data_IF_634567400750
#
_entry.id   IF_634567400750
#
_cell.length_a   1.000
_cell.length_b   1.000
_cell.length_c   1.000
_cell.angle_alpha   90.00
_cell.angle_beta   90.00
_cell.angle_gamma   90.00
#
_symmetry.space_group_name_H-M   'P 1'
#
loop_
_entity.id
_entity.type
_entity.pdbx_description
1 polymer ?
#
# COMPACT_ATOMS: atom_id res chain seq x y z
N UNK A 1 25.90 40.08 47.88
CA UNK A 1 26.02 40.16 49.21
C UNK A 1 27.23 40.72 49.94
N UNK A 2 27.29 42.50 49.94
CA UNK A 2 28.41 43.36 50.51
C UNK A 2 28.99 42.89 51.82
N UNK A 3 29.71 42.00 52.50
CA UNK A 3 30.19 41.45 53.63
C UNK A 3 30.60 42.91 53.90
N UNK A 4 29.90 43.21 54.79
CA UNK A 4 29.90 44.50 55.83
C UNK A 4 31.14 44.27 56.64
N UNK A 5 32.44 44.61 56.89
CA UNK A 5 33.48 44.44 58.05
C UNK A 5 32.70 44.88 59.00
N UNK A 6 32.55 43.90 60.03
CA UNK A 6 32.28 44.59 61.36
C UNK A 6 33.08 44.68 62.28
N UNK A 7 33.38 45.37 62.92
CA UNK A 7 34.48 45.96 64.46
C UNK A 7 34.06 45.64 65.33
N UNK A 8 33.55 44.81 66.01
CA UNK A 8 32.87 44.33 67.25
C UNK A 8 33.92 43.93 67.95
N UNK A 9 33.96 44.94 69.14
CA UNK A 9 34.68 44.60 70.29
C UNK A 9 36.32 45.23 70.80
N UNK A 10 36.33 46.03 69.80
CA UNK A 10 38.01 46.81 70.26
C UNK A 10 37.90 47.27 71.64
N UNK A 11 36.57 47.64 72.06
CA UNK A 11 37.21 48.81 73.39
C UNK A 11 36.42 48.21 74.67
N UNK A 12 35.97 47.17 74.75
CA UNK A 12 35.36 46.63 75.95
C UNK A 12 35.26 44.97 75.57
N UNK A 13 36.32 44.45 75.07
CA UNK A 13 36.64 43.08 75.14
C UNK A 13 35.45 41.98 75.04
N UNK A 14 34.16 42.58 74.46
CA UNK A 14 33.05 41.30 74.51
C UNK A 14 32.90 41.44 73.07
N UNK A 15 32.74 40.05 72.76
CA UNK A 15 32.76 39.54 71.36
C UNK A 15 30.87 39.64 71.06
N UNK A 16 30.39 41.02 70.93
CA UNK A 16 28.88 41.01 70.79
C UNK A 16 28.40 40.22 69.29
N UNK A 17 29.66 39.90 68.79
CA UNK A 17 28.66 39.60 67.60
C UNK A 17 29.11 37.92 67.57
N UNK A 18 29.52 37.11 68.20
CA UNK A 18 29.14 35.79 69.33
C UNK A 18 27.99 35.36 69.74
N UNK A 19 27.70 36.75 70.92
CA UNK A 19 26.82 36.87 71.60
C UNK A 19 25.16 36.94 70.89
N UNK A 20 25.00 37.49 70.12
CA UNK A 20 24.20 38.02 68.38
C UNK A 20 23.87 36.53 67.92
N UNK A 21 24.62 36.05 67.51
CA UNK A 21 25.02 34.60 67.08
C UNK A 21 24.22 33.64 67.50
N UNK A 22 24.44 33.67 69.09
CA UNK A 22 24.04 32.35 70.12
C UNK A 22 22.36 33.17 70.77
N UNK A 23 21.94 34.09 70.47
CA UNK A 23 20.96 34.34 70.77
C UNK A 23 19.42 33.98 69.57
N UNK A 24 20.45 34.28 68.60
CA UNK A 24 19.73 33.94 67.30
C UNK A 24 19.37 32.66 67.47
N UNK A 25 20.65 31.49 67.43
CA UNK A 25 20.40 30.30 67.42
C UNK A 25 19.23 29.95 68.17
N UNK A 26 19.13 30.48 69.47
CA UNK A 26 18.54 30.47 70.65
C UNK A 26 16.73 30.58 70.39
N UNK A 27 16.76 31.78 69.44
CA UNK A 27 15.08 32.09 68.91
C UNK A 27 15.23 31.30 67.87
N UNK A 28 16.06 30.46 67.25
CA UNK A 28 15.84 29.72 66.08
C UNK A 28 14.99 28.50 66.53
N UNK A 29 15.48 27.83 67.56
CA UNK A 29 14.98 26.77 68.48
C UNK A 29 13.56 25.58 68.35
N UNK A 30 12.64 27.03 68.29
CA UNK A 30 11.21 27.07 68.22
C UNK A 30 11.05 26.62 66.62
N UNK A 31 11.40 27.46 65.52
CA UNK A 31 11.40 27.21 64.52
C UNK A 31 12.09 25.83 64.07
N UNK A 32 13.16 25.28 64.38
CA UNK A 32 13.57 23.78 64.16
C UNK A 32 12.64 22.60 64.57
N UNK A 33 12.27 23.54 65.50
CA UNK A 33 11.14 22.31 66.41
C UNK A 33 10.39 22.16 65.34
N UNK A 34 9.22 23.33 64.67
CA UNK A 34 8.59 23.25 63.70
C UNK A 34 9.07 22.52 62.58
N UNK A 35 9.84 23.08 62.05
CA UNK A 35 10.46 22.39 60.81
C UNK A 35 10.48 20.49 60.69
N UNK A 36 11.06 20.14 61.97
CA UNK A 36 11.10 19.05 62.52
C UNK A 36 9.73 18.23 62.36
N UNK A 37 8.82 18.95 63.20
CA UNK A 37 7.12 18.57 63.01
C UNK A 37 6.89 18.90 61.37
N UNK A 38 7.00 19.60 61.13
CA UNK A 38 6.55 19.66 59.47
C UNK A 38 7.07 18.37 58.59
N UNK A 39 8.34 18.33 58.97
CA UNK A 39 9.12 17.04 57.99
C UNK A 39 8.24 15.94 58.69
N UNK A 40 7.89 15.58 59.97
CA UNK A 40 7.39 13.77 60.34
C UNK A 40 5.91 13.69 59.87
N UNK A 41 5.03 15.33 60.11
CA UNK A 41 3.97 14.72 58.95
C UNK A 41 4.12 15.01 57.89
N UNK A 42 5.26 15.12 57.30
CA UNK A 42 5.30 14.95 55.53
C UNK A 42 5.77 13.58 55.39
N UNK A 43 6.28 12.82 55.99
CA UNK A 43 6.29 11.67 56.31
C UNK A 43 5.40 10.50 56.55
N UNK A 44 4.64 11.50 57.31
CA UNK A 44 3.26 10.53 57.39
C UNK A 44 2.23 10.66 56.56
N UNK A 45 2.33 11.71 56.00
CA UNK A 45 1.38 11.95 54.56
C UNK A 45 1.87 10.75 53.69
N UNK A 46 3.15 10.79 53.18
CA UNK A 46 3.90 9.94 52.38
C UNK A 46 3.34 8.81 52.74
N UNK A 47 3.64 8.04 53.52
CA UNK A 47 3.61 6.54 54.28
C UNK A 47 2.32 6.74 53.80
N UNK A 48 0.49 7.22 54.23
CA UNK A 48 -0.31 6.97 54.50
C UNK A 48 -1.10 6.91 52.63
N UNK A 49 -0.23 8.10 51.47
CA UNK A 49 -0.67 8.18 50.03
C UNK A 49 -0.40 6.95 49.97
N UNK A 50 1.37 6.25 50.31
CA UNK A 50 1.29 4.71 49.86
C UNK A 50 1.07 3.87 50.35
N UNK A 51 0.20 3.53 51.23
CA UNK A 51 -0.96 2.74 51.53
C UNK A 51 -2.19 2.72 51.07
N UNK A 52 -2.70 4.12 50.66
CA UNK A 52 -3.65 4.52 49.96
C UNK A 52 -3.68 4.15 48.30
N UNK A 53 -2.67 4.06 47.94
CA UNK A 53 -2.01 3.58 46.38
C UNK A 53 -2.08 2.09 46.43
N UNK A 54 -1.28 1.48 47.50
CA UNK A 54 -1.52 -0.13 47.49
C UNK A 54 -3.17 -0.59 47.60
N UNK A 55 -3.78 0.46 48.03
CA UNK A 55 -5.01 -0.43 48.44
C UNK A 55 -6.01 -0.35 47.51
N UNK A 56 -5.62 0.73 46.91
CA UNK A 56 -6.28 1.23 45.61
C UNK A 56 -5.65 -0.45 44.02
N UNK A 57 -4.73 -0.66 44.33
CA UNK A 57 -4.14 -1.28 43.28
C UNK A 57 -4.76 -2.76 44.08
N UNK A 58 -5.00 -3.47 44.91
CA UNK A 58 -5.54 -4.24 45.69
C UNK A 58 -7.41 -4.30 44.98
N UNK A 59 -7.74 -3.18 45.51
CA UNK A 59 -8.73 -2.66 45.02
C UNK A 59 -9.51 -3.23 43.51
N UNK A 60 -7.96 -2.73 42.22
CA UNK A 60 -8.58 -2.55 41.43
C UNK A 60 -8.03 -4.13 40.75
N UNK A 61 -7.04 -5.15 41.67
CA UNK A 61 -6.93 -6.71 40.92
C UNK A 61 -8.20 -6.88 41.44
N UNK A 62 -8.78 -6.85 42.82
CA UNK A 62 -10.07 -7.66 43.44
C UNK A 62 -11.45 -7.60 42.38
N UNK A 63 -11.56 -5.86 41.95
CA UNK A 63 -12.37 -5.92 40.80
C UNK A 63 -12.06 -6.61 39.39
N UNK A 64 -11.50 -6.84 38.86
CA UNK A 64 -10.85 -7.56 37.88
C UNK A 64 -11.26 -8.84 37.86
N UNK A 65 -10.93 -9.40 39.23
CA UNK A 65 -11.17 -11.00 39.59
C UNK A 65 -12.71 -11.18 39.73
N UNK A 66 -13.95 -9.96 40.42
CA UNK A 66 -14.79 -10.12 40.74
C UNK A 66 -15.96 -9.95 38.90
N UNK A 67 -15.17 -9.56 38.52
CA UNK A 67 -15.62 -10.36 36.84
C UNK A 67 -15.50 -11.23 36.32
N UNK A 68 -16.51 -12.11 36.00
CA UNK A 68 -16.30 -13.73 35.56
C UNK A 68 -16.31 -13.46 34.09
N UNK A 69 -15.88 -12.13 33.26
CA UNK A 69 -15.66 -12.34 32.09
C UNK A 69 -13.48 -11.91 31.89
N UNK A 70 -13.46 -11.51 33.01
CA UNK A 70 -11.70 -11.72 33.22
C UNK A 70 -11.04 -13.01 33.38
N UNK A 71 -12.13 -13.91 33.44
CA UNK A 71 -11.51 -15.46 33.66
C UNK A 71 -12.02 -16.26 32.21
N UNK A 72 -12.58 -15.15 31.12
CA UNK A 72 -12.52 -16.36 29.63
C UNK A 72 -11.77 -15.49 29.33
N UNK A 73 -10.13 -16.13 29.29
CA UNK A 73 -9.07 -16.19 28.62
C UNK A 73 -9.15 -17.30 27.78
N UNK A 74 -9.26 -17.13 26.63
CA UNK A 74 -9.45 -18.39 25.48
C UNK A 74 -7.93 -18.11 24.76
N UNK A 75 -7.22 -19.26 24.37
CA UNK A 75 -6.15 -19.50 23.63
C UNK A 75 -6.68 -20.10 22.11
N UNK A 76 -6.26 -19.19 21.25
CA UNK A 76 -6.44 -20.27 19.71
C UNK A 76 -5.10 -20.72 19.74
N UNK A 77 -5.14 -21.99 19.14
CA UNK A 77 -4.09 -22.84 18.40
C UNK A 77 -4.40 -23.11 16.82
N UNK A 78 -3.75 -22.91 15.86
CA UNK A 78 -3.83 -23.32 14.59
C UNK A 78 -2.68 -24.11 14.51
N UNK A 79 -3.08 -25.65 13.36
CA UNK A 79 -2.38 -26.09 13.46
C UNK A 79 -1.15 -25.93 11.85
N UNK A 80 -1.53 -24.68 11.36
CA UNK A 80 -0.50 -24.01 10.59
C UNK A 80 -1.22 -22.55 10.80
N UNK A 81 -0.04 -21.58 11.26
CA UNK A 81 -0.18 -20.60 11.84
C UNK A 81 0.15 -19.90 10.35
N UNK A 82 1.22 -20.02 9.36
CA UNK A 82 1.55 -19.20 8.42
C UNK A 82 0.23 -19.54 6.71
N UNK A 83 -0.59 -19.97 7.35
CA UNK A 83 -1.82 -20.30 6.48
C UNK A 83 -3.39 -19.46 7.12
N UNK A 84 -3.19 -20.02 8.49
CA UNK A 84 -4.51 -19.30 9.33
C UNK A 84 -3.83 -19.12 10.45
N UNK A 85 -3.64 -18.04 11.04
CA UNK A 85 -3.86 -17.15 12.49
C UNK A 85 -5.15 -16.82 12.92
N UNK A 86 -5.54 -17.00 14.07
CA UNK A 86 -6.64 -16.48 14.56
C UNK A 86 -5.91 -16.22 16.22
N UNK A 87 -7.35 -15.43 16.64
CA UNK A 87 -7.46 -14.81 17.70
C UNK A 87 -9.41 -15.17 18.60
N UNK A 88 -8.87 -14.77 19.91
CA UNK A 88 -10.09 -15.32 20.28
C UNK A 88 -10.31 -13.47 21.47
N UNK A 89 -11.24 -13.30 21.73
CA UNK A 89 -12.06 -12.67 22.54
C UNK A 89 -12.65 -13.01 24.07
N UNK A 90 -12.77 -12.15 24.51
CA UNK A 90 -13.61 -12.66 25.93
C UNK A 90 -15.32 -13.32 25.90
N UNK A 91 -15.25 -12.98 24.25
CA UNK A 91 -16.83 -13.34 24.28
C UNK A 91 -16.86 -14.56 22.97
N UNK A 92 -15.79 -15.11 23.05
CA UNK A 92 -15.77 -16.26 22.26
C UNK A 92 -16.26 -17.57 22.71
N UNK A 93 -16.45 -18.30 22.25
CA UNK A 93 -16.93 -20.07 22.58
C UNK A 93 -16.11 -21.24 22.19
N UNK A 94 -15.75 -21.69 23.09
CA UNK A 94 -14.91 -23.18 22.82
C UNK A 94 -15.09 -23.79 22.13
N UNK A 95 -14.52 -24.19 21.07
CA UNK A 95 -14.73 -25.09 19.47
C UNK A 95 -13.80 -25.49 19.00
N UNK A 96 -13.61 -26.79 18.50
CA UNK A 96 -12.85 -26.79 17.13
C UNK A 96 -13.36 -26.37 15.72
N UNK A 97 -12.73 -25.96 14.74
CA UNK A 97 -12.86 -25.22 13.68
C UNK A 97 -11.91 -25.94 12.49
N UNK A 98 -12.44 -26.33 11.37
CA UNK A 98 -11.78 -26.68 10.38
C UNK A 98 -12.07 -25.45 9.05
N UNK A 99 -11.37 -25.00 9.01
CA UNK A 99 -11.16 -23.95 8.23
C UNK A 99 -10.01 -24.34 6.88
N UNK A 100 -10.79 -24.91 5.62
CA UNK A 100 -10.16 -25.14 4.27
C UNK A 100 -9.66 -23.94 4.08
N UNK A 101 -8.88 -23.85 3.50
CA UNK A 101 -7.58 -22.55 2.63
C UNK A 101 -7.70 -22.79 1.13
N UNK A 102 -8.83 -22.58 0.14
CA UNK A 102 -8.88 -23.14 -1.44
C UNK A 102 -7.45 -22.40 -2.31
N UNK A 103 -7.60 -21.16 -2.37
CA UNK A 103 -6.54 -20.18 -2.45
C UNK A 103 -6.08 -18.76 -1.75
N UNK A 104 -5.51 -18.47 -2.14
CA UNK A 104 -4.58 -17.10 -0.80
C UNK A 104 -5.03 -16.34 -2.39
N UNK A 105 -5.14 -15.02 -1.63
CA UNK A 105 -5.38 -13.71 -2.32
C UNK A 105 -4.43 -13.30 -2.87
N UNK A 106 -4.82 -12.95 -4.24
CA UNK A 106 -3.12 -12.51 -5.31
C UNK A 106 -3.58 -10.86 -5.42
N UNK A 107 -2.55 -10.06 -5.67
CA UNK A 107 -2.49 -9.03 -6.52
C UNK A 107 -2.72 -9.21 -7.55
N UNK A 108 -4.16 -8.13 -7.89
CA UNK A 108 -4.04 -8.15 -9.63
C UNK A 108 -3.39 -7.15 -10.30
N UNK A 109 -2.68 -7.79 -11.37
CA UNK A 109 -1.84 -7.19 -12.76
C UNK A 109 -2.86 -6.80 -13.96
N UNK A 110 -2.34 -5.90 -14.50
CA UNK A 110 -2.84 -5.69 -15.84
C UNK A 110 -1.50 -5.21 -16.92
N UNK A 111 -1.10 -6.17 -17.86
CA UNK A 111 -0.26 -5.43 -19.12
C UNK A 111 -0.76 -4.62 -20.06
N UNK A 112 0.35 -3.88 -20.25
CA UNK A 112 -0.15 -2.98 -21.66
C UNK A 112 0.07 -3.87 -22.83
N UNK A 113 -0.44 -3.16 -24.23
CA UNK A 113 0.30 -3.95 -25.54
C UNK A 113 1.43 -3.95 -25.32
N UNK A 114 2.27 -4.54 -26.29
CA UNK A 114 3.29 -4.48 -26.71
C UNK A 114 4.69 -3.21 -27.32
N UNK A 115 5.15 -2.57 -26.67
CA UNK A 115 6.05 -1.61 -27.51
C UNK A 115 7.27 -1.80 -28.26
N UNK A 116 8.13 -1.00 -29.13
CA UNK A 116 9.34 -1.84 -29.53
C UNK A 116 10.48 -1.10 -28.72
N UNK A 117 10.34 -0.13 -28.21
CA UNK A 117 11.44 0.32 -27.15
C UNK A 117 10.28 1.10 -25.97
N UNK A 118 11.33 1.37 -24.74
CA UNK A 118 10.77 1.87 -23.32
C UNK A 118 11.26 3.09 -23.47
N UNK A 119 12.10 3.44 -24.44
CA UNK A 119 12.44 5.22 -24.53
C UNK A 119 12.30 5.88 -25.26
N UNK A 120 11.53 5.15 -26.57
CA UNK A 120 10.91 6.19 -27.59
C UNK A 120 9.23 7.01 -27.44
N UNK A 121 9.55 8.23 -27.99
CA UNK A 121 7.86 8.92 -27.42
C UNK A 121 6.93 7.82 -28.01
N UNK A 122 5.97 7.77 -26.75
CA UNK A 122 4.74 7.14 -27.30
C UNK A 122 3.89 7.83 -28.43
N UNK A 123 3.56 9.23 -28.68
CA UNK A 123 2.89 9.77 -29.62
C UNK A 123 1.97 10.21 -28.86
N UNK A 124 1.14 10.49 -27.86
CA UNK A 124 -0.18 9.92 -27.44
C UNK A 124 -0.17 11.19 -26.01
N UNK A 125 -1.16 11.59 -25.83
CA UNK A 125 -1.25 12.76 -24.71
C UNK A 125 -2.69 12.57 -24.10
N UNK A 126 -2.63 12.67 -22.65
CA UNK A 126 -3.99 13.12 -22.44
C UNK A 126 -3.94 12.56 -20.91
N UNK A 127 -5.32 12.09 -20.03
CA UNK A 127 -5.05 11.49 -18.78
C UNK A 127 -6.28 10.45 -18.95
N UNK A 128 -5.40 9.39 -17.44
CA UNK A 128 -6.22 8.22 -17.26
C UNK A 128 -6.56 8.53 -16.01
N UNK A 129 -7.36 7.70 -15.22
CA UNK A 129 -7.51 7.81 -13.88
C UNK A 129 -7.24 6.56 -13.50
N UNK A 130 -6.40 6.37 -12.39
CA UNK A 130 -5.20 4.80 -11.62
C UNK A 130 -6.17 5.02 -10.12
N UNK A 131 -7.11 4.22 -9.91
CA UNK A 131 -8.09 4.16 -8.71
C UNK A 131 -8.73 5.59 -8.61
N UNK A 132 -8.88 6.71 -9.44
CA UNK A 132 -9.42 7.71 -9.24
C UNK A 132 -8.48 8.81 -9.05
N UNK A 133 -7.29 8.40 -8.95
CA UNK A 133 -6.58 9.71 -9.48
C UNK A 133 -5.38 9.56 -10.79
N UNK A 134 -5.45 11.01 -10.81
CA UNK A 134 -5.41 11.42 -11.94
C UNK A 134 -4.08 11.22 -12.45
N UNK A 135 -3.31 10.64 -13.82
CA UNK A 135 -1.72 10.22 -14.31
C UNK A 135 -2.20 11.49 -15.52
N UNK A 136 -1.29 12.41 -16.05
CA UNK A 136 -1.57 12.81 -17.07
C UNK A 136 -0.32 12.14 -17.92
N UNK A 137 -0.32 12.05 -19.23
CA UNK A 137 0.51 11.55 -20.25
C UNK A 137 0.74 12.54 -21.18
N UNK A 138 2.12 13.14 -21.61
CA UNK A 138 2.17 13.55 -22.44
C UNK A 138 2.65 13.03 -24.06
N UNK A 139 2.42 13.73 -25.18
CA UNK A 139 2.90 13.12 -26.00
C UNK A 139 4.39 12.47 -26.63
N UNK A 140 5.46 13.34 -25.30
CA UNK A 140 6.34 13.31 -25.48
C UNK A 140 7.17 12.02 -24.89
N UNK A 141 6.21 11.78 -23.75
CA UNK A 141 6.48 10.56 -22.54
C UNK A 141 6.25 9.48 -23.47
N UNK A 142 7.77 8.69 -22.94
CA UNK A 142 7.91 7.14 -23.05
C UNK A 142 7.25 6.64 -22.45
N UNK A 143 7.61 4.92 -22.12
CA UNK A 143 7.42 4.08 -21.06
C UNK A 143 7.76 4.30 -19.67
N UNK A 144 9.03 4.76 -19.64
CA UNK A 144 9.22 4.78 -18.41
C UNK A 144 8.80 5.99 -17.76
N UNK A 145 8.72 6.80 -18.73
CA UNK A 145 7.86 8.44 -17.85
C UNK A 145 6.35 8.28 -17.24
N UNK A 146 5.89 7.58 -18.46
CA UNK A 146 4.24 6.79 -17.88
C UNK A 146 4.56 6.17 -16.71
N UNK A 147 5.47 4.92 -16.61
CA UNK A 147 5.52 4.44 -15.32
C UNK A 147 5.93 5.58 -14.28
N UNK A 148 6.87 6.38 -14.11
CA UNK A 148 6.98 7.30 -13.26
C UNK A 148 5.68 8.20 -12.80
N UNK A 149 5.06 8.34 -13.91
CA UNK A 149 3.73 9.34 -13.74
C UNK A 149 2.49 8.17 -12.48
N UNK A 150 2.66 6.89 -13.20
CA UNK A 150 1.50 6.49 -12.27
C UNK A 150 2.42 5.90 -10.75
N UNK A 151 3.50 5.93 -10.71
CA UNK A 151 4.22 5.52 -9.17
C UNK A 151 3.67 6.84 -8.91
N UNK A 152 4.18 7.78 -9.10
CA UNK A 152 4.03 9.37 -8.44
C UNK A 152 3.14 9.82 -8.00
N UNK A 153 1.68 9.11 -8.46
CA UNK A 153 0.16 9.31 -8.43
C UNK A 153 -0.10 8.44 -6.80
N UNK A 154 0.46 7.57 -6.94
CA UNK A 154 0.22 6.81 -4.97
C UNK A 154 -1.36 6.59 -5.24
N UNK A 155 -1.58 5.70 -6.39
CA UNK A 155 -2.74 5.66 -6.64
C UNK A 155 -3.20 3.71 -6.15
N UNK A 156 -2.20 3.27 -4.94
CA UNK A 156 -2.15 1.95 -4.57
C UNK A 156 -1.97 0.89 -5.71
N UNK A 157 -1.36 1.42 -6.76
CA UNK A 157 -0.65 0.38 -7.84
C UNK A 157 0.49 0.83 -8.32
N UNK A 158 1.40 0.08 -8.19
CA UNK A 158 2.83 -0.01 -8.77
C UNK A 158 3.22 -0.03 -10.31
N UNK A 159 3.77 0.55 -11.13
CA UNK A 159 3.78 0.37 -12.40
C UNK A 159 5.21 0.01 -12.92
N UNK A 160 5.40 -0.94 -13.10
CA UNK A 160 6.62 -1.56 -13.81
C UNK A 160 6.60 -1.90 -15.45
N UNK A 161 8.22 -1.75 -15.63
CA UNK A 161 8.72 -2.26 -17.74
C UNK A 161 8.95 -3.25 -17.66
N UNK A 162 8.18 -4.47 -18.07
CA UNK A 162 8.41 -5.56 -18.34
C UNK A 162 9.01 -5.54 -20.12
N UNK A 163 10.49 -6.21 -19.61
CA UNK A 163 11.08 -6.29 -21.05
C UNK A 163 10.71 -8.22 -21.39
N UNK A 164 9.89 -8.21 -22.51
CA UNK A 164 9.74 -10.00 -22.51
C UNK A 164 10.19 -10.55 -23.52
N UNK A 165 10.94 -9.22 -24.85
CA UNK A 165 12.54 -9.69 -25.48
C UNK A 165 13.18 -7.95 -26.18
N UNK A 166 14.19 -8.08 -26.82
CA UNK A 166 14.75 -6.54 -26.90
C UNK A 166 13.70 -5.86 -27.42
N UNK A 167 12.78 -6.78 -28.43
CA UNK A 167 11.66 -5.11 -28.95
C UNK A 167 10.24 -5.49 -28.45
N UNK A 168 10.07 -6.23 -27.47
CA UNK A 168 8.83 -6.35 -26.52
C UNK A 168 9.03 -5.52 -25.59
N UNK A 169 8.62 -4.66 -24.92
CA UNK A 169 8.70 -3.94 -23.80
C UNK A 169 6.76 -3.63 -23.17
N UNK A 170 6.28 -3.86 -22.00
CA UNK A 170 5.22 -3.74 -21.73
C UNK A 170 5.25 -2.81 -20.10
N UNK A 171 4.42 -2.31 -20.36
CA UNK A 171 3.82 -1.25 -18.69
C UNK A 171 3.28 -2.45 -17.80
N UNK A 172 3.68 -2.91 -16.96
CA UNK A 172 2.61 -3.79 -16.14
C UNK A 172 2.27 -3.23 -15.07
N UNK A 173 1.05 -2.99 -14.60
CA UNK A 173 0.03 -2.47 -13.42
C UNK A 173 -0.10 -3.34 -12.82
N UNK A 174 0.64 -3.51 -11.10
CA UNK A 174 0.38 -4.16 -10.08
C UNK A 174 -0.53 -3.68 -9.06
N UNK A 175 -1.66 -4.22 -8.50
CA UNK A 175 -1.71 -3.61 -7.00
C UNK A 175 -1.25 -4.16 -6.11
N UNK A 176 -1.36 -2.96 -5.09
CA UNK A 176 -0.23 -3.36 -4.20
C UNK A 176 -1.24 -4.24 -3.23
N UNK A 177 -2.14 -3.74 -2.93
CA UNK A 177 -3.10 -4.82 -2.52
C UNK A 177 -3.63 -6.11 -2.50
N UNK A 178 -3.92 -7.11 -2.22
CA UNK A 178 -3.70 -8.74 -2.43
C UNK A 178 -5.87 -8.35 -2.27
N UNK A 179 -6.01 -9.00 -3.52
CA UNK A 179 -7.87 -9.38 -3.13
C UNK A 179 -8.57 -9.44 -4.86
N UNK A 180 -9.69 -9.65 -4.57
CA UNK A 180 -11.15 -9.58 -5.44
C UNK A 180 -10.93 -8.26 -6.40
N UNK A 181 -10.78 -7.07 -5.42
CA UNK A 181 -10.74 -5.84 -5.94
C UNK A 181 -10.51 -5.48 -6.86
N UNK A 182 -9.16 -5.70 -6.83
CA UNK A 182 -8.28 -5.21 -8.13
C UNK A 182 -8.20 -3.77 -8.20
N UNK A 183 -7.52 -3.30 -9.31
CA UNK A 183 -8.17 -1.62 -9.31
C UNK A 183 -8.43 -1.27 -10.43
N UNK A 184 -9.02 -0.38 -10.57
CA UNK A 184 -9.59 0.84 -11.38
C UNK A 184 -8.78 1.37 -12.76
N UNK A 185 -9.19 0.92 -13.68
CA UNK A 185 -8.34 2.15 -14.62
C UNK A 185 -9.50 2.64 -15.65
N UNK A 186 -9.73 4.07 -16.30
CA UNK A 186 -10.62 4.72 -16.40
C UNK A 186 -9.94 6.08 -17.54
N UNK A 187 -10.47 6.01 -18.67
CA UNK A 187 -10.25 7.16 -19.46
C UNK A 187 -10.55 8.17 -19.19
N UNK A 188 -9.66 9.46 -18.89
CA UNK A 188 -10.35 10.65 -18.58
C UNK A 188 -9.88 11.91 -19.10
N UNK A 189 -9.34 11.58 -20.56
CA UNK A 189 -9.79 12.75 -21.75
C UNK A 189 -10.26 12.02 -22.69
N UNK A 190 -10.67 12.69 -23.68
CA UNK A 190 -11.43 12.58 -24.73
C UNK A 190 -10.13 11.81 -25.87
N UNK A 191 -9.11 11.24 -25.57
CA UNK A 191 -8.66 10.33 -26.29
C UNK A 191 -8.43 9.20 -25.68
N UNK A 192 -8.66 8.03 -26.26
CA UNK A 192 -8.41 6.49 -25.75
C UNK A 192 -7.25 6.28 -25.20
N UNK A 193 -6.61 6.92 -24.52
CA UNK A 193 -5.31 6.43 -24.08
C UNK A 193 -4.97 4.91 -23.35
N UNK A 194 -6.10 4.22 -22.55
CA UNK A 194 -6.00 2.83 -21.80
C UNK A 194 -6.29 1.83 -23.26
N UNK A 195 -7.08 2.38 -24.23
CA UNK A 195 -6.92 1.68 -25.51
C UNK A 195 -6.03 1.46 -25.96
N UNK A 196 -5.28 2.28 -26.69
CA UNK A 196 -3.87 2.87 -26.98
C UNK A 196 -2.72 2.11 -26.52
N UNK A 197 -2.73 2.34 -24.74
CA UNK A 197 -2.17 1.36 -24.27
C UNK A 197 -1.86 -0.21 -24.24
N UNK A 198 -2.94 -1.11 -24.68
CA UNK A 198 -3.55 -2.06 -24.55
C UNK A 198 -4.23 -2.64 -23.44
N UNK A 199 -4.53 -1.70 -22.72
CA UNK A 199 -4.81 -1.79 -20.88
C UNK A 199 -6.57 -2.59 -21.29
N UNK A 200 -7.46 -1.65 -21.92
CA UNK A 200 -9.02 -1.91 -22.13
C UNK A 200 -9.11 -1.82 -23.44
N UNK A 201 -10.20 -1.93 -24.05
CA UNK A 201 -10.93 -2.04 -25.13
C UNK A 201 -11.65 -0.94 -24.90
N UNK A 202 -12.61 -0.16 -26.05
CA UNK A 202 -14.17 0.51 -26.18
C UNK A 202 -14.51 0.22 -24.58
N UNK A 203 -15.07 1.55 -24.08
CA UNK A 203 -15.90 1.70 -22.53
C UNK A 203 -17.59 1.38 -23.16
N UNK A 204 -17.66 -0.06 -23.11
CA UNK A 204 -19.41 -0.26 -23.53
C UNK A 204 -20.23 -1.19 -22.35
N UNK A 205 -19.14 -1.58 -21.29
CA UNK A 205 -20.17 -2.00 -20.28
C UNK A 205 -20.02 -1.23 -19.46
N UNK A 206 -21.63 -1.13 -18.63
CA UNK A 206 -22.04 -0.45 -17.35
C UNK A 206 -20.90 -1.20 -16.24
N UNK A 207 -20.46 -0.33 -15.33
CA UNK A 207 -19.89 -0.19 -14.32
C UNK A 207 -20.51 -1.30 -12.60
N UNK A 208 -21.23 -0.42 -12.41
CA UNK A 208 -22.66 -0.69 -11.58
C UNK A 208 -24.13 -0.59 -12.04
N UNK A 209 -24.37 -2.01 -11.84
CA UNK A 209 -26.31 -2.19 -12.34
C UNK A 209 -26.77 -1.64 -11.08
N UNK A 210 -27.96 -1.10 -11.26
CA UNK A 210 -28.93 -0.78 -10.33
C UNK A 210 -30.04 -1.58 -10.48
N UNK A 211 -31.05 -1.85 -9.58
CA UNK A 211 -32.62 -2.56 -9.44
C UNK A 211 -33.40 -2.00 -10.59
N UNK A 212 -33.30 -1.11 -11.12
CA UNK A 212 -34.07 -0.29 -12.05
C UNK A 212 -33.77 -0.49 -13.26
N UNK A 213 -33.02 -0.83 -13.61
CA UNK A 213 -32.43 -1.44 -15.06
C UNK A 213 -31.49 0.06 -15.12
N UNK A 214 -30.12 0.26 -14.68
CA UNK A 214 -30.00 1.32 -14.63
C UNK A 214 -28.09 1.51 -14.36
N UNK A 215 -27.42 2.47 -14.18
CA UNK A 215 -25.94 2.92 -13.93
C UNK A 215 -25.97 3.71 -12.96
N UNK A 216 -25.08 3.35 -12.37
CA UNK A 216 -24.40 4.57 -11.32
C UNK A 216 -23.02 5.12 -11.61
N UNK A 217 -22.89 6.33 -10.98
CA UNK A 217 -21.36 6.74 -11.20
C UNK A 217 -20.54 6.59 -9.89
N UNK A 218 -19.33 6.45 -10.18
CA UNK A 218 -18.45 6.56 -9.34
C UNK A 218 -18.52 7.63 -7.73
N UNK A 219 -18.02 7.53 -6.28
CA UNK A 219 -18.48 8.41 -5.28
C UNK A 219 -17.11 9.73 -5.56
N UNK A 220 -17.92 10.60 -5.54
CA UNK A 220 -17.37 11.89 -5.39
C UNK A 220 -18.03 12.81 -3.84
N UNK A 221 -16.92 13.33 -3.57
CA UNK A 221 -16.93 14.46 -2.17
C UNK A 221 -17.84 15.53 -1.94
N UNK A 222 -18.36 16.20 -3.48
CA UNK A 222 -19.12 17.32 -3.35
C UNK A 222 -20.39 16.80 -4.56
N UNK A 223 -21.40 17.22 -4.46
CA UNK A 223 -22.55 17.35 -5.63
C UNK A 223 -22.49 18.91 -6.59
N UNK A 224 -21.56 19.26 -5.84
CA UNK A 224 -21.79 20.75 -6.47
C UNK A 224 -20.49 21.49 -7.24
N UNK A 225 -19.53 20.76 -6.85
CA UNK A 225 -18.45 21.39 -7.24
C UNK A 225 -18.06 20.68 -8.88
N UNK A 226 -17.58 20.98 -9.58
CA UNK A 226 -17.02 20.76 -11.50
C UNK A 226 -16.57 19.22 -10.69
N UNK A 227 -16.70 17.96 -11.53
CA UNK A 227 -16.56 16.33 -11.71
C UNK A 227 -15.13 16.57 -12.06
N UNK A 228 -14.53 17.64 -13.05
CA UNK A 228 -12.78 17.24 -13.61
C UNK A 228 -12.45 17.94 -12.33
N UNK A 229 -12.90 18.62 -11.51
CA UNK A 229 -11.55 19.65 -10.33
C UNK A 229 -11.67 18.35 -9.34
N UNK A 230 -13.08 17.91 -9.04
CA UNK A 230 -12.81 16.87 -7.90
C UNK A 230 -11.56 15.32 -8.24
N UNK A 231 -11.64 15.22 -9.49
CA UNK A 231 -10.86 14.12 -10.13
C UNK A 231 -9.37 14.78 -10.35
N UNK A 232 -9.23 16.29 -10.02
CA UNK A 232 -7.67 16.58 -10.38
C UNK A 232 -7.29 16.79 -11.48
N UNK A 233 -8.21 16.61 -12.50
CA UNK A 233 -8.10 16.62 -14.18
C UNK A 233 -7.73 17.67 -14.46
N UNK A 234 -6.60 18.18 -15.19
CA UNK A 234 -6.36 19.41 -15.81
C UNK A 234 -6.74 19.72 -17.31
N UNK A 235 -7.40 18.53 -17.89
CA UNK A 235 -7.82 18.64 -19.59
C UNK A 235 -9.62 17.79 -19.01
N UNK A 236 -10.59 17.58 -18.39
CA UNK A 236 -11.52 17.31 -18.41
C UNK A 236 -12.10 16.78 -19.35
N UNK A 237 -12.88 15.39 -19.54
CA UNK A 237 -13.35 15.48 -20.98
C UNK A 237 -14.58 15.96 -21.00
N UNK A 238 -14.99 16.15 -22.10
CA UNK A 238 -16.34 16.69 -22.17
C UNK A 238 -16.85 16.23 -23.73
N UNK A 239 -17.99 16.18 -24.22
CA UNK A 239 -18.70 15.62 -25.34
C UNK A 239 -20.45 15.22 -25.38
N UNK A 240 -20.73 15.10 -26.40
CA UNK A 240 -22.27 14.42 -26.39
C UNK A 240 -22.69 12.73 -26.30
N UNK A 241 -23.17 12.60 -25.07
CA UNK A 241 -23.35 11.45 -24.83
C UNK A 241 -24.55 10.88 -24.94
N UNK A 242 -25.08 9.60 -25.30
CA UNK A 242 -26.14 9.36 -25.29
C UNK A 242 -26.74 7.76 -24.21
N UNK A 243 -28.37 8.57 -23.63
CA UNK A 243 -28.52 8.18 -21.77
C UNK A 243 -30.29 7.42 -22.48
N UNK A 244 -30.16 6.07 -22.83
CA UNK A 244 -31.31 5.91 -23.51
C UNK A 244 -31.83 6.46 -24.88
N UNK A 245 -32.73 6.95 -24.86
CA UNK A 245 -32.76 7.56 -26.09
C UNK A 245 -32.76 8.91 -26.22
N UNK A 246 -31.87 9.29 -25.29
CA UNK A 246 -31.98 11.10 -25.49
C UNK A 246 -30.43 11.56 -25.58
N UNK A 247 -29.96 12.25 -26.24
CA UNK A 247 -28.50 12.31 -26.52
C UNK A 247 -28.47 14.21 -25.38
N UNK A 248 -27.22 14.16 -24.56
CA UNK A 248 -27.24 15.21 -23.44
C UNK A 248 -25.47 15.70 -23.71
N UNK A 249 -25.13 16.79 -23.74
CA UNK A 249 -23.84 17.31 -23.90
C UNK A 249 -23.31 17.43 -22.62
N UNK A 250 -22.16 16.78 -21.96
CA UNK A 250 -21.70 16.78 -20.57
C UNK A 250 -20.06 17.19 -21.02
N UNK A 251 -20.47 18.59 -20.19
CA UNK A 251 -18.85 19.19 -19.41
C UNK A 251 -18.35 18.79 -18.50
N UNK A 252 -17.11 18.16 -17.98
CA UNK A 252 -16.81 17.62 -16.55
C UNK A 252 -15.89 18.44 -16.13
N UNK A 253 -15.42 19.71 -17.06
CA UNK A 253 -14.44 20.40 -16.65
C UNK A 253 -15.51 21.56 -15.80
N UNK A 254 -16.30 21.67 -16.26
CA UNK A 254 -17.62 23.10 -15.58
C UNK A 254 -18.47 22.45 -14.83
N UNK A 255 -19.38 21.23 -15.38
CA UNK A 255 -20.35 20.72 -14.74
C UNK A 255 -20.60 19.82 -13.36
N UNK A 256 -21.00 20.16 -12.33
CA UNK A 256 -20.88 19.64 -10.98
C UNK A 256 -22.07 18.23 -11.20
N UNK A 257 -21.85 16.94 -10.52
CA UNK A 257 -23.11 16.58 -10.94
C UNK A 257 -24.43 16.24 -10.54
N UNK A 258 -25.08 17.66 -10.14
CA UNK A 258 -26.35 18.33 -9.69
C UNK A 258 -26.40 18.88 -11.37
N UNK A 259 -25.21 19.39 -11.87
CA UNK A 259 -25.56 20.41 -12.99
C UNK A 259 -25.89 18.93 -14.12
N UNK A 260 -25.70 17.66 -14.30
CA UNK A 260 -25.42 16.90 -14.54
C UNK A 260 -26.77 16.15 -14.52
N UNK A 261 -26.76 15.67 -13.55
CA UNK A 261 -28.06 15.19 -12.85
C UNK A 261 -29.51 15.96 -13.61
N UNK A 262 -29.37 17.13 -13.80
CA UNK A 262 -30.33 18.32 -14.03
C UNK A 262 -30.64 18.04 -16.03
N UNK A 263 -29.32 18.52 -16.32
CA UNK A 263 -29.37 18.10 -17.56
C UNK A 263 -29.88 16.39 -18.55
N UNK A 264 -29.59 15.51 -17.52
CA UNK A 264 -30.02 14.62 -18.53
C UNK A 264 -31.53 14.46 -18.24
N UNK A 265 -32.50 13.98 -19.61
CA UNK A 265 -33.42 13.90 -19.70
C UNK A 265 -33.65 12.78 -20.21
N UNK A 266 -35.69 11.99 -19.71
CA UNK A 266 -36.09 11.19 -20.64
C UNK A 266 -35.55 9.94 -19.76
N UNK A 267 -35.04 9.62 -18.55
CA UNK A 267 -35.31 8.90 -17.45
C UNK A 267 -35.04 9.23 -16.37
N UNK A 268 -34.88 8.89 -15.35
CA UNK A 268 -35.13 8.81 -13.87
C UNK A 268 -33.79 9.46 -13.65
N UNK A 269 -33.28 10.54 -12.91
CA UNK A 269 -32.12 10.35 -12.32
C UNK A 269 -31.93 11.03 -10.80
N UNK A 270 -31.12 10.24 -9.90
CA UNK A 270 -31.21 11.16 -8.74
C UNK A 270 -29.70 11.19 -8.05
N UNK A 271 -29.38 12.13 -6.76
CA UNK A 271 -28.17 11.69 -6.56
C UNK A 271 -28.44 11.46 -5.03
N UNK A 272 -27.56 10.31 -5.12
CA UNK A 272 -27.51 9.09 -3.71
C UNK A 272 -26.28 9.97 -3.27
N UNK A 273 -26.28 10.01 -1.70
CA UNK A 273 -25.66 10.37 -0.44
C UNK A 273 -25.23 8.91 0.34
N UNK A 274 -23.77 8.77 0.65
CA UNK A 274 -23.49 8.01 1.67
C UNK A 274 -22.39 8.83 2.42
N UNK A 275 -22.70 8.29 3.81
CA UNK A 275 -21.94 8.81 4.90
C UNK A 275 -20.60 7.92 5.10
N UNK A 276 -19.46 7.83 5.02
CA UNK A 276 -18.07 7.42 4.66
C UNK A 276 -17.05 7.86 5.87
N UNK A 277 -16.96 7.36 6.87
CA UNK A 277 -15.69 7.96 8.12
C UNK A 277 -16.29 9.47 8.30
N UNK A 278 -17.36 9.48 8.55
CA UNK A 278 -17.60 11.01 9.07
C UNK A 278 -17.70 12.20 7.53
N UNK A 279 -17.25 11.91 6.56
CA UNK A 279 -17.81 12.32 5.16
C UNK A 279 -18.22 12.26 4.04
N UNK A 280 -19.24 12.93 3.70
CA UNK A 280 -20.37 12.51 3.18
C UNK A 280 -19.95 12.60 1.11
N UNK A 281 -20.12 11.66 0.77
CA UNK A 281 -19.95 10.74 -0.66
C UNK A 281 -21.20 10.85 -1.86
N UNK A 282 -21.14 11.79 -2.71
CA UNK A 282 -22.72 11.99 -3.69
C UNK A 282 -22.01 11.38 -4.91
N UNK A 283 -23.08 10.25 -5.46
CA UNK A 283 -23.14 9.03 -6.53
C UNK A 283 -24.79 9.92 -7.33
N UNK A 284 -23.98 9.70 -8.59
CA UNK A 284 -25.27 9.79 -9.61
C UNK A 284 -25.75 8.57 -9.89
N UNK A 285 -26.87 8.40 -9.40
CA UNK A 285 -27.86 7.44 -10.53
C UNK A 285 -28.61 7.50 -11.39
N UNK A 286 -28.45 6.60 -12.43
CA UNK A 286 -29.73 6.95 -13.69
C UNK A 286 -30.76 5.60 -13.44
N UNK A 287 -31.85 5.97 -13.52
CA UNK A 287 -32.57 4.63 -13.80
C UNK A 287 -33.72 4.50 -14.90
N UNK A 288 -34.48 3.33 -14.85
CA UNK A 288 -35.30 2.97 -16.57
C UNK A 288 -34.17 2.79 -17.68
N UNK A 289 -33.04 2.93 -17.91
CA UNK A 289 -32.62 2.08 -19.39
C UNK A 289 -30.90 1.45 -19.00
N UNK A 290 -30.45 0.47 -19.89
CA UNK A 290 -29.12 -0.01 -20.21
C UNK A 290 -28.82 0.96 -21.18
N UNK A 291 -28.75 1.52 -22.23
CA UNK A 291 -28.47 2.26 -22.94
C UNK A 291 -27.92 3.57 -22.57
N UNK A 292 -26.48 2.89 -22.99
CA UNK A 292 -25.36 4.31 -22.61
C UNK A 292 -24.04 4.19 -24.05
N UNK A 293 -24.11 5.19 -24.31
CA UNK A 293 -23.35 5.39 -25.83
C UNK A 293 -22.37 6.59 -25.20
N UNK A 294 -20.58 6.78 -25.65
CA UNK A 294 -19.85 7.75 -25.53
C UNK A 294 -18.61 7.27 -26.46
N UNK A 295 -18.49 8.57 -27.12
CA UNK A 295 -17.72 8.51 -27.39
C UNK A 295 -16.60 9.53 -27.41
N UNK A 296 -16.31 9.90 -25.99
CA UNK A 296 -15.72 10.99 -25.46
C UNK A 296 -15.13 10.58 -23.95
N UNK A 297 -15.19 9.79 -23.38
CA UNK A 297 -14.98 9.15 -22.32
C UNK A 297 -15.72 10.07 -21.40
N UNK A 298 -16.45 10.71 -21.49
CA UNK A 298 -17.38 11.62 -20.27
C UNK A 298 -17.96 10.51 -19.57
N UNK A 299 -18.98 9.19 -19.87
CA UNK A 299 -19.14 8.52 -18.78
C UNK A 299 -18.71 7.32 -18.32
N UNK A 300 -17.31 6.92 -18.61
CA UNK A 300 -16.06 6.31 -18.44
C UNK A 300 -15.85 7.26 -17.33
N UNK A 301 -14.81 8.49 -17.75
CA UNK A 301 -14.19 9.32 -16.19
C UNK A 301 -15.28 9.50 -14.92
N UNK A 302 -16.82 9.74 -15.28
CA UNK A 302 -17.72 9.30 -14.47
C UNK A 302 -18.03 7.95 -13.32
N UNK A 303 -17.24 7.11 -14.07
CA UNK A 303 -17.85 5.78 -13.47
C UNK A 303 -18.64 5.23 -14.44
N UNK A 304 -19.26 5.24 -14.67
CA UNK A 304 -20.82 4.42 -15.33
C UNK A 304 -20.34 3.74 -16.58
N UNK A 305 -19.70 4.13 -17.54
CA UNK A 305 -19.30 2.73 -18.54
C UNK A 305 -17.47 2.25 -17.69
N UNK A 306 -16.96 0.96 -18.24
CA UNK A 306 -16.41 0.51 -18.42
C UNK A 306 -15.39 0.32 -19.36
N UNK A 307 -14.47 0.19 -19.90
CA UNK A 307 -13.67 -1.01 -21.05
C UNK A 307 -13.62 -2.26 -20.41
N UNK A 308 -13.64 -3.19 -21.86
CA UNK A 308 -13.29 -4.46 -21.01
C UNK A 308 -11.62 -4.78 -20.89
N UNK A 309 -11.26 -5.04 -19.77
CA UNK A 309 -9.97 -5.39 -19.75
C UNK A 309 -9.49 -6.14 -20.61
N UNK A 310 -8.35 -5.49 -22.12
CA UNK A 310 -8.27 -6.58 -22.69
C UNK A 310 -7.32 -7.87 -21.80
N UNK A 311 -8.03 -9.22 -22.91
CA UNK A 311 -6.84 -10.06 -21.96
C UNK A 311 -5.69 -9.98 -23.30
N UNK A 312 -4.75 -8.99 -22.97
CA UNK A 312 -3.25 -9.21 -22.95
C UNK A 312 -3.34 -10.66 -23.07
N UNK A 313 -2.25 -10.92 -23.94
CA UNK A 313 -1.89 -12.60 -23.98
C UNK A 313 -0.82 -12.36 -23.15
N UNK A 314 -1.14 -13.73 -22.01
CA UNK A 314 -1.33 -14.12 -20.53
C UNK A 314 -0.16 -13.46 -19.98
N UNK A 315 0.29 -12.45 -19.16
CA UNK A 315 1.29 -11.68 -18.58
C UNK A 315 2.14 -12.89 -18.51
N UNK A 316 3.78 -13.01 -19.01
CA UNK A 316 4.49 -14.02 -18.41
C UNK A 316 4.72 -13.56 -17.06
N UNK A 317 4.79 -14.86 -16.14
CA UNK A 317 4.04 -15.01 -14.86
C UNK A 317 5.96 -14.91 -14.58
N UNK A 318 6.80 -13.74 -13.61
CA UNK A 318 8.00 -13.72 -13.77
C UNK A 318 8.72 -13.79 -12.29
N UNK A 319 9.82 -14.84 -12.26
CA UNK A 319 10.13 -14.97 -10.63
C UNK A 319 11.96 -14.35 -10.71
N UNK A 320 11.94 -13.54 -9.90
CA UNK A 320 13.07 -12.44 -9.70
C UNK A 320 13.70 -13.37 -8.22
N UNK A 321 14.95 -14.03 -8.35
CA UNK A 321 16.10 -14.47 -7.04
C UNK A 321 15.84 -13.31 -6.22
N UNK A 322 15.70 -13.68 -4.62
CA UNK A 322 15.93 -12.36 -3.77
C UNK A 322 17.42 -12.56 -3.39
N UNK A 323 18.57 -12.96 -4.02
CA UNK A 323 19.99 -12.95 -3.82
C UNK A 323 20.82 -12.10 -5.30
N UNK A 324 21.37 -10.95 -5.47
CA UNK A 324 21.89 -10.18 -6.09
C UNK A 324 23.43 -10.63 -5.77
N UNK A 325 24.02 -11.95 -6.69
CA UNK A 325 25.25 -12.46 -6.85
C UNK A 325 26.05 -11.02 -7.56
N UNK A 326 27.43 -10.74 -6.95
CA UNK A 326 28.56 -10.35 -7.65
C UNK A 326 29.53 -10.86 -7.87
N UNK A 327 31.09 -10.75 -8.55
CA UNK A 327 32.06 -11.15 -8.69
C UNK A 327 33.13 -10.70 -8.00
N UNK A 328 32.46 -9.50 -7.42
CA UNK A 328 33.38 -8.87 -6.65
C UNK A 328 33.32 -7.91 -4.87
N UNK A 329 31.47 -8.63 -4.96
CA UNK A 329 30.86 -8.10 -4.01
C UNK A 329 30.10 -6.57 -4.88
N UNK A 330 30.69 -6.58 -5.10
CA UNK A 330 30.07 -4.77 -6.08
C UNK A 330 29.46 -5.11 -7.77
N UNK A 331 30.46 -6.03 -8.70
CA UNK A 331 30.01 -6.43 -10.03
C UNK A 331 29.08 -6.90 -9.80
N UNK A 332 27.93 -6.58 -10.74
CA UNK A 332 26.87 -7.74 -10.31
C UNK A 332 27.11 -9.35 -11.78
N UNK A 333 27.03 -10.30 -11.32
CA UNK A 333 26.96 -11.71 -11.93
C UNK A 333 26.19 -11.35 -13.73
N UNK A 334 26.79 -12.11 -14.69
CA UNK A 334 25.96 -11.98 -15.77
C UNK A 334 25.90 -13.66 -16.04
N UNK A 335 25.15 -14.08 -17.39
CA UNK A 335 25.12 -15.45 -17.63
C UNK A 335 25.98 -15.91 -17.99
N UNK A 336 27.53 -15.10 -18.56
CA UNK A 336 28.61 -15.55 -19.07
C UNK A 336 29.81 -15.78 -17.35
N UNK A 337 29.01 -15.07 -16.28
CA UNK A 337 30.41 -15.85 -15.10
C UNK A 337 30.32 -16.98 -14.87
N UNK A 338 31.69 -17.56 -14.60
CA UNK A 338 31.88 -18.70 -14.14
C UNK A 338 31.64 -19.19 -12.61
N UNK A 339 31.26 -20.35 -12.12
CA UNK A 339 31.18 -20.62 -11.11
C UNK A 339 31.92 -20.04 -10.06
N UNK A 340 33.70 -20.62 -10.31
CA UNK A 340 34.70 -19.58 -9.99
C UNK A 340 34.85 -18.35 -9.37
N UNK A 341 34.02 -17.60 -10.52
CA UNK A 341 34.00 -16.20 -10.21
C UNK A 341 32.75 -15.41 -9.15
N UNK A 342 32.46 -16.08 -8.85
CA UNK A 342 31.00 -15.73 -8.03
C UNK A 342 31.69 -15.50 -6.52
N UNK A 343 31.44 -14.21 -6.13
CA UNK A 343 31.79 -13.53 -4.82
C UNK A 343 31.21 -14.28 -3.72
N UNK A 344 32.34 -15.17 -2.92
CA UNK A 344 31.87 -15.58 -1.64
C UNK A 344 31.05 -16.95 -1.60
N UNK A 345 30.35 -17.34 -2.76
CA UNK A 345 30.16 -18.55 -3.32
C UNK A 345 31.05 -19.52 -3.15
N UNK A 346 31.04 -20.69 -2.45
CA UNK A 346 32.15 -22.02 -1.76
C UNK A 346 31.85 -23.27 -2.49
N UNK A 347 31.54 -22.96 -4.00
CA UNK A 347 30.96 -23.66 -5.17
C UNK A 347 32.58 -24.70 -5.46
N UNK A 348 32.32 -25.96 -5.45
CA UNK A 348 32.91 -26.95 -6.06
C UNK A 348 33.09 -27.96 -6.95
N UNK A 349 33.52 -28.76 -7.50
CA UNK A 349 33.27 -29.76 -8.79
C UNK A 349 32.93 -30.79 -8.10
N UNK A 350 31.58 -31.10 -8.25
CA UNK A 350 30.25 -31.87 -8.58
C UNK A 350 29.38 -31.93 -7.27
N UNK A 351 29.69 -30.29 -7.06
CA UNK A 351 28.28 -29.69 -6.32
C UNK A 351 27.03 -29.84 -6.95
N UNK A 352 26.01 -30.16 -6.47
CA UNK A 352 24.88 -30.01 -7.07
C UNK A 352 23.96 -29.02 -7.18
N UNK A 353 23.18 -28.47 -7.50
CA UNK A 353 22.23 -27.28 -7.37
C UNK A 353 20.59 -28.06 -7.67
N UNK A 354 20.01 -27.83 -6.73
CA UNK A 354 18.51 -28.31 -7.13
C UNK A 354 17.23 -27.61 -7.50
N UNK A 355 16.63 -27.75 -8.63
CA UNK A 355 16.02 -27.29 -8.98
C UNK A 355 14.94 -27.62 -8.95
N UNK A 356 13.20 -26.88 -8.11
CA UNK A 356 12.13 -27.39 -8.24
C UNK A 356 11.52 -26.78 -7.81
N UNK A 357 9.81 -26.61 -8.70
CA UNK A 357 8.81 -25.96 -8.42
C UNK A 357 7.78 -26.52 -8.99
N UNK A 358 6.47 -25.76 -9.42
CA UNK A 358 5.31 -26.17 -9.93
C UNK A 358 5.45 -25.48 -11.35
N UNK A 359 4.80 -26.57 -12.29
CA UNK A 359 4.73 -25.72 -13.70
C UNK A 359 3.30 -25.12 -13.59
N UNK A 360 2.85 -24.35 -14.45
CA UNK A 360 1.38 -24.00 -14.84
C UNK A 360 0.75 -24.59 -14.98
N UNK A 361 0.41 -25.52 -15.35
CA UNK A 361 -0.43 -26.43 -15.45
C UNK A 361 -0.83 -26.87 -13.90
N UNK A 362 0.10 -26.83 -12.52
CA UNK A 362 0.25 -27.19 -11.46
C UNK A 362 0.78 -28.51 -11.35
N UNK A 363 1.45 -28.90 -12.52
CA UNK A 363 2.43 -30.13 -12.12
C UNK A 363 3.86 -29.57 -12.06
N UNK A 364 4.13 -30.68 -10.75
CA UNK A 364 5.27 -30.09 -10.01
C UNK A 364 6.79 -30.72 -10.86
N UNK A 365 7.53 -29.79 -11.00
CA UNK A 365 9.12 -30.18 -12.26
C UNK A 365 10.11 -30.33 -10.94
N UNK A 366 10.79 -30.95 -11.25
CA UNK A 366 12.27 -31.16 -10.32
C UNK A 366 13.53 -31.59 -11.77
N UNK A 367 14.45 -30.83 -11.56
CA UNK A 367 15.56 -30.93 -11.74
C UNK A 367 16.73 -31.00 -11.12
N UNK A 368 18.04 -31.14 -11.77
CA UNK A 368 19.58 -30.69 -11.07
C UNK A 368 20.72 -30.51 -12.15
N UNK A 369 21.01 -29.52 -11.73
CA UNK A 369 22.29 -29.06 -12.39
C UNK A 369 23.96 -29.27 -11.37
N UNK A 370 24.31 -30.11 -12.00
CA UNK A 370 25.67 -30.41 -11.38
C UNK A 370 27.04 -30.17 -11.83
N UNK A 371 27.87 -29.04 -11.24
CA UNK A 371 28.60 -28.09 -11.53
C UNK A 371 29.92 -29.50 -12.19
N UNK A 372 30.68 -29.34 -13.34
CA UNK A 372 31.21 -30.55 -13.23
C UNK A 372 32.92 -29.95 -13.20
N UNK A 373 32.42 -27.82 -13.63
CA UNK A 373 33.68 -27.73 -13.76
C UNK A 373 33.46 -26.19 -13.06
N UNK A 374 33.88 -25.62 -11.87
CA UNK A 374 33.85 -24.16 -11.48
C UNK A 374 34.31 -23.32 -12.31
N UNK A 375 36.16 -24.08 -12.93
CA UNK A 375 36.16 -23.21 -14.21
C UNK A 375 35.76 -22.80 -15.25
N UNK A 376 35.06 -23.52 -15.69
CA UNK A 376 34.65 -23.39 -17.10
C UNK A 376 33.40 -23.36 -16.99
N UNK A 377 32.46 -24.24 -16.22
CA UNK A 377 30.63 -24.06 -16.44
C UNK A 377 30.57 -22.56 -16.17
N UNK A 378 29.26 -22.35 -16.82
CA UNK A 378 28.55 -20.85 -16.25
C UNK A 378 27.60 -20.93 -16.06
N UNK A 379 27.40 -20.06 -15.38
CA UNK A 379 25.68 -19.51 -15.18
C UNK A 379 24.49 -19.72 -16.23
N UNK A 380 25.27 -19.35 -17.28
CA UNK A 380 24.20 -19.77 -18.46
C UNK A 380 23.97 -21.28 -18.62
N UNK A 381 24.78 -22.40 -18.40
CA UNK A 381 24.81 -23.58 -18.23
C UNK A 381 23.54 -24.01 -16.82
N UNK A 382 23.31 -23.24 -16.05
CA UNK A 382 22.80 -23.80 -14.71
C UNK A 382 20.94 -22.77 -15.63
N UNK A 383 21.19 -21.50 -15.96
CA UNK A 383 20.28 -21.17 -16.96
C UNK A 383 19.42 -22.08 -17.67
N UNK A 384 19.78 -23.07 -18.54
CA UNK A 384 19.69 -23.30 -19.35
C UNK A 384 19.08 -25.05 -18.69
N UNK A 385 19.64 -25.19 -17.90
CA UNK A 385 18.92 -26.58 -17.16
C UNK A 385 17.39 -25.86 -16.90
N UNK A 386 16.70 -25.23 -15.89
CA UNK A 386 15.94 -24.02 -15.29
C UNK A 386 14.79 -24.00 -16.35
N UNK A 387 15.50 -23.85 -17.96
CA UNK A 387 14.56 -23.97 -18.93
C UNK A 387 14.71 -25.24 -18.98
N UNK A 388 15.13 -25.98 -19.30
CA UNK A 388 15.04 -27.65 -19.56
C UNK A 388 13.85 -28.29 -18.30
N UNK A 389 14.16 -27.80 -16.89
CA UNK A 389 13.21 -28.49 -16.13
C UNK A 389 11.84 -28.21 -16.40
N UNK A 390 11.60 -26.91 -16.47
CA UNK A 390 10.22 -26.48 -16.22
C UNK A 390 9.61 -26.00 -17.53
N UNK A 391 10.01 -26.28 -18.66
CA UNK A 391 10.21 -26.09 -20.06
C UNK A 391 8.55 -24.65 -20.45
N UNK A 392 8.83 -24.07 -21.16
CA UNK A 392 8.16 -23.11 -21.96
C UNK A 392 8.32 -21.88 -20.69
N UNK A 393 9.60 -21.75 -20.14
CA UNK A 393 10.16 -20.78 -19.52
C UNK A 393 11.43 -20.19 -20.19
N UNK A 394 12.10 -18.59 -19.88
CA UNK A 394 13.14 -18.06 -20.08
C UNK A 394 13.69 -18.29 -18.74
N UNK A 395 15.33 -18.15 -18.38
CA UNK A 395 15.67 -17.91 -17.90
C UNK A 395 16.91 -16.87 -18.01
N UNK A 396 17.18 -16.12 -17.32
CA UNK A 396 18.26 -15.27 -17.38
C UNK A 396 18.76 -14.34 -16.07
N UNK A 397 19.42 -13.76 -16.08
CA UNK A 397 20.37 -12.78 -15.37
C UNK A 397 19.71 -11.41 -15.28
N UNK A 398 19.43 -10.83 -14.42
CA UNK A 398 19.10 -9.45 -14.49
C UNK A 398 20.23 -8.22 -13.98
N UNK A 399 20.21 -6.79 -13.84
CA UNK A 399 21.42 -5.95 -14.00
C UNK A 399 21.81 -5.94 -12.49
N UNK A 400 21.12 -6.59 -11.89
CA UNK A 400 21.50 -6.75 -10.10
C UNK A 400 21.92 -8.08 -9.94
N UNK A 401 22.38 -9.15 -10.63
CA UNK A 401 22.70 -10.25 -10.56
C UNK A 401 22.04 -11.30 -10.10
N UNK A 402 20.64 -11.01 -10.32
CA UNK A 402 20.25 -11.98 -9.95
C UNK A 402 19.22 -12.84 -10.82
N UNK A 403 18.97 -14.27 -10.85
CA UNK A 403 18.04 -15.32 -11.64
C UNK A 403 16.56 -14.56 -11.73
N UNK A 404 16.43 -14.32 -12.94
CA UNK A 404 14.85 -14.29 -13.25
C UNK A 404 14.10 -15.06 -13.73
N UNK A 405 13.10 -15.91 -13.70
CA UNK A 405 12.90 -17.12 -14.64
C UNK A 405 11.43 -16.29 -15.10
N UNK A 406 10.99 -16.33 -16.39
CA UNK A 406 9.99 -15.83 -16.81
C UNK A 406 9.08 -17.06 -17.40
N UNK A 407 7.88 -16.69 -17.44
CA UNK A 407 7.13 -18.26 -17.69
C UNK A 407 6.96 -17.52 -19.54
N UNK A 408 7.29 -18.13 -20.61
CA UNK A 408 7.06 -17.97 -22.26
C UNK A 408 5.93 -18.65 -22.92
N UNK A 409 5.35 -19.01 -22.09
CA UNK A 409 4.24 -19.37 -23.14
C UNK A 409 3.31 -18.22 -22.34
N UNK A 410 2.68 -17.45 -23.15
CA UNK A 410 1.09 -16.56 -23.07
C UNK A 410 -0.27 -17.51 -23.29
#
# INVERSE_FOLDING_TARGET
>A
MSRGISFSGLSSGIDSATIVEQLIAIERRPIVLLENQQVQEEIKLSVLQGINTSLLSVLNRADTLSDASGFDVFTVSSSDSDLVSASASGSASPGDFSVEVLSLAQTASRSSGSFSSSTEALGIAGEILVNGKAVSISNTDDLLAVRDAVNNADAGVQAQILQVTETDHRLLLTSEEQGAGGFGLQDASTTDLLQTLGFTGTATSIKSLVSGNGAQSDSFASSTTSVGSLMGLGAAPSGTVTIGNQTVTIDLATQSLTDIKNAITGVTTSLISEEVDGSTFFQLQIDGTTTFVDDNNVLEALGILKGTAQVSAAVAEVHTGTVSNTTDGSTPVDANTKFSDIFGAAVTNGDTITISGTTRDGTSASGSFTVSNVNSDRLQDLLDEIETTFGGVTASINSAGQVVVTDSVA
#
